data_IF_203841596195
#
_entry.id   IF_203841596195
#
_cell.length_a   1.000
_cell.length_b   1.000
_cell.length_c   1.000
_cell.angle_alpha   90.00
_cell.angle_beta   90.00
_cell.angle_gamma   90.00
#
_symmetry.space_group_name_H-M   'P 1'
#
loop_
_entity.id
_entity.type
_entity.pdbx_description
1 polymer ?
#
# COMPACT_ATOMS: atom_id res chain seq x y z
N UNK A 1 -6.12 9.15 8.21
CA UNK A 1 -7.18 8.24 8.15
C UNK A 1 -6.70 7.39 9.13
N UNK A 2 -7.62 6.55 9.52
CA UNK A 2 -7.55 5.51 10.67
C UNK A 2 -7.33 4.42 9.81
N UNK A 3 -6.45 3.27 10.11
CA UNK A 3 -6.88 1.93 9.49
C UNK A 3 -6.34 0.99 10.72
N UNK A 4 -5.41 0.91 11.55
CA UNK A 4 -5.04 0.17 12.61
C UNK A 4 -4.07 1.15 13.58
N UNK A 5 -4.21 0.44 14.80
CA UNK A 5 -3.24 0.92 15.74
C UNK A 5 -2.03 0.34 15.80
N UNK A 6 -0.43 0.56 16.47
CA UNK A 6 0.37 -0.59 16.18
C UNK A 6 0.26 -1.86 17.25
N UNK A 7 -1.35 -1.71 18.43
CA UNK A 7 -1.08 -3.06 18.31
C UNK A 7 -2.27 -4.04 18.12
N UNK A 8 -2.97 -3.34 16.89
CA UNK A 8 -3.46 -3.51 16.09
C UNK A 8 -2.87 -4.46 14.99
N UNK A 9 -1.93 -3.35 14.66
CA UNK A 9 -0.79 -4.44 13.54
C UNK A 9 0.07 -5.36 14.02
N UNK A 10 0.64 -5.60 15.07
CA UNK A 10 1.49 -6.57 15.69
C UNK A 10 0.21 -7.66 15.93
N UNK A 11 -0.64 -7.76 16.15
CA UNK A 11 -1.88 -8.75 16.42
C UNK A 11 -2.52 -9.40 15.29
N UNK A 12 -2.32 -8.54 13.82
CA UNK A 12 -2.78 -8.92 12.51
C UNK A 12 -1.90 -9.70 11.58
N UNK A 13 -0.56 -9.61 12.06
CA UNK A 13 0.71 -9.76 11.80
C UNK A 13 1.27 -10.74 12.78
N UNK A 14 0.92 -11.05 13.43
CA UNK A 14 1.03 -11.95 14.92
C UNK A 14 3.00 -11.92 14.99
N UNK A 15 3.32 -10.68 15.35
CA UNK A 15 4.53 -10.15 15.66
C UNK A 15 4.72 -9.58 16.56
N UNK A 16 5.90 -9.42 17.31
CA UNK A 16 6.11 -8.55 18.81
C UNK A 16 6.63 -7.22 18.17
N UNK A 17 6.96 -6.41 19.29
CA UNK A 17 7.33 -5.09 19.18
C UNK A 17 8.86 -5.25 18.34
N UNK A 18 9.53 -5.82 18.90
CA UNK A 18 10.94 -6.16 18.72
C UNK A 18 10.77 -6.56 17.29
N UNK A 19 9.96 -7.42 16.29
CA UNK A 19 10.00 -7.78 15.40
C UNK A 19 10.81 -6.78 14.26
N UNK A 20 11.75 -7.13 13.43
CA UNK A 20 12.13 -6.41 11.90
C UNK A 20 12.06 -7.15 11.15
N UNK A 21 11.84 -6.21 9.80
CA UNK A 21 11.74 -7.25 8.50
C UNK A 21 12.74 -6.06 7.68
N UNK A 22 13.36 -6.73 6.36
CA UNK A 22 14.18 -5.28 5.47
C UNK A 22 13.46 -4.56 4.71
N UNK A 23 11.93 -4.81 4.08
CA UNK A 23 11.53 -3.54 3.06
C UNK A 23 10.24 -3.64 3.37
N UNK A 24 9.62 -2.75 3.31
CA UNK A 24 8.12 -2.40 3.23
C UNK A 24 7.62 -1.70 2.20
N UNK A 25 6.54 -1.38 1.32
CA UNK A 25 5.77 -1.08 0.36
C UNK A 25 4.98 -0.44 0.38
N UNK A 26 4.03 0.40 0.80
CA UNK A 26 3.20 1.40 0.99
C UNK A 26 2.45 1.48 -0.42
N UNK A 27 1.54 1.49 -0.75
CA UNK A 27 0.85 1.35 -1.73
C UNK A 27 -0.36 2.57 -1.62
N UNK A 28 -0.55 3.75 -2.12
CA UNK A 28 -0.92 4.81 -2.05
C UNK A 28 -0.78 5.11 -0.78
N UNK A 29 -0.09 6.00 -0.35
CA UNK A 29 0.58 6.03 1.01
C UNK A 29 -0.06 7.48 1.38
N UNK A 30 -0.45 8.15 0.84
CA UNK A 30 -1.30 9.25 1.27
C UNK A 30 -0.17 10.39 1.97
N UNK A 31 -0.48 10.87 3.32
CA UNK A 31 0.60 11.85 3.86
C UNK A 31 1.19 10.98 4.63
N UNK A 32 1.04 9.52 4.70
CA UNK A 32 2.33 8.40 5.51
C UNK A 32 1.94 8.60 6.83
N UNK A 33 0.86 8.68 7.34
CA UNK A 33 0.38 8.50 8.55
C UNK A 33 0.01 7.30 9.02
N UNK A 34 0.19 6.63 8.30
CA UNK A 34 -0.23 5.20 8.33
C UNK A 34 0.80 4.19 8.24
N UNK A 35 1.92 4.57 7.03
CA UNK A 35 3.18 4.19 7.02
C UNK A 35 3.69 4.45 8.15
N UNK A 36 3.71 5.62 8.98
CA UNK A 36 4.18 5.49 10.31
C UNK A 36 4.26 4.80 11.46
N UNK A 37 3.00 4.07 11.56
CA UNK A 37 3.09 3.26 12.35
C UNK A 37 3.54 1.47 12.11
N UNK A 38 4.00 1.40 10.66
CA UNK A 38 4.37 -0.16 10.07
C UNK A 38 6.02 0.58 10.16
N UNK A 39 6.50 1.81 10.08
CA UNK A 39 8.01 1.78 9.58
C UNK A 39 8.86 1.79 11.26
N UNK A 40 8.36 1.20 11.96
CA UNK A 40 9.43 0.78 13.37
C UNK A 40 9.78 -0.20 12.99
N UNK A 41 9.15 -0.87 11.97
CA UNK A 41 9.20 -2.76 12.07
C UNK A 41 10.22 -2.77 10.53
N UNK A 42 10.99 -1.84 10.43
CA UNK A 42 11.29 -1.96 8.21
C UNK A 42 12.68 -1.15 8.74
N UNK A 43 14.12 -2.10 7.82
CA UNK A 43 14.88 -0.98 7.81
C UNK A 43 14.53 0.45 6.40
N UNK A 44 14.20 0.07 5.44
CA UNK A 44 13.85 0.55 4.26
C UNK A 44 12.54 0.57 4.10
N UNK A 45 11.79 1.63 3.70
CA UNK A 45 10.04 2.01 4.04
C UNK A 45 10.26 3.22 2.23
N UNK A 46 9.54 2.52 1.27
CA UNK A 46 8.97 2.88 -0.08
C UNK A 46 7.53 2.94 0.11
N UNK A 47 7.40 3.80 -0.62
CA UNK A 47 5.54 4.40 -0.49
C UNK A 47 5.58 4.94 -1.74
N UNK A 48 4.30 4.63 -2.44
CA UNK A 48 3.94 5.46 -3.35
C UNK A 48 2.61 6.66 -3.18
N UNK A 49 2.83 7.17 -4.50
CA UNK A 49 1.48 8.34 -4.46
C UNK A 49 1.41 9.18 -5.67
N UNK A 50 0.30 9.33 -6.48
CA UNK A 50 0.08 10.10 -7.10
C UNK A 50 0.59 11.98 -6.91
N UNK A 51 -0.59 11.95 -5.86
CA UNK A 51 -0.47 13.75 -5.24
C UNK A 51 0.71 14.22 -5.30
N UNK A 52 1.28 15.36 -5.75
CA UNK A 52 2.84 16.30 -5.42
C UNK A 52 2.28 16.71 -4.21
N UNK A 53 1.58 16.84 -3.75
CA UNK A 53 1.69 17.08 -2.04
C UNK A 53 1.83 16.33 -1.40
N UNK A 54 1.28 15.23 -1.31
CA UNK A 54 1.31 13.98 -0.82
C UNK A 54 2.96 12.58 -0.79
N UNK A 55 3.51 13.46 -1.93
CA UNK A 55 4.60 12.71 -2.23
C UNK A 55 5.80 13.68 -1.54
N UNK A 56 5.30 15.12 -1.40
CA UNK A 56 6.38 15.73 -0.67
C UNK A 56 6.38 15.86 1.04
N UNK A 57 5.49 15.42 1.28
CA UNK A 57 4.93 14.90 3.03
C UNK A 57 5.64 13.27 3.45
N UNK A 58 5.59 12.42 2.00
CA UNK A 58 6.48 11.17 2.26
C UNK A 58 7.86 11.73 2.24
N UNK A 59 8.33 12.64 1.49
CA UNK A 59 9.51 12.74 1.15
C UNK A 59 9.99 13.83 2.47
N UNK A 60 9.32 14.35 3.26
CA UNK A 60 10.02 15.31 4.88
C UNK A 60 9.62 14.03 5.72
N UNK A 61 9.16 12.87 5.56
CA UNK A 61 8.82 11.66 6.42
C UNK A 61 10.58 10.87 5.80
N UNK A 62 10.97 10.81 5.00
CA UNK A 62 12.51 10.35 4.72
C UNK A 62 11.93 8.97 4.10
N UNK A 63 10.59 8.90 3.56
CA UNK A 63 10.46 7.73 2.57
C UNK A 63 10.80 7.57 1.36
N UNK A 64 11.23 6.09 0.82
CA UNK A 64 11.55 6.51 -0.08
C UNK A 64 10.36 6.61 -1.51
N UNK A 65 9.90 7.16 -2.06
CA UNK A 65 8.92 7.50 -3.15
C UNK A 65 9.31 7.10 -4.11
N UNK A 66 8.61 5.85 -4.58
CA UNK A 66 8.83 5.24 -6.25
C UNK A 66 7.28 5.72 -6.74
N UNK A 67 7.63 5.95 -8.44
CA UNK A 67 6.48 6.05 -9.34
C UNK A 67 5.72 4.70 -9.44
N UNK A 68 4.32 5.19 -10.16
CA UNK A 68 3.44 4.16 -10.37
C UNK A 68 3.62 2.70 -10.82
N UNK A 69 4.81 2.58 -11.75
CA UNK A 69 5.69 1.83 -12.58
C UNK A 69 6.55 1.26 -12.02
N UNK A 70 7.55 1.94 -10.69
CA UNK A 70 9.04 1.92 -10.78
C UNK A 70 8.92 0.60 -9.35
N UNK A 71 7.78 0.89 -8.50
CA UNK A 71 8.04 -0.31 -7.72
C UNK A 71 7.57 -1.57 -7.86
N UNK A 72 7.48 -2.01 -9.02
CA UNK A 72 7.53 -3.31 -9.60
C UNK A 72 9.02 -4.44 -11.02
N UNK A 73 10.06 -2.57 -10.43
CA UNK A 73 10.86 -2.99 -11.49
C UNK A 73 12.61 -2.73 -10.43
N UNK A 74 12.20 -2.75 -9.50
CA UNK A 74 13.43 -1.99 -8.27
C UNK A 74 14.69 -3.02 -8.08
N UNK A 75 14.60 -4.70 -8.65
CA UNK A 75 15.42 -5.55 -8.45
C UNK A 75 15.45 -6.32 -7.53
N UNK A 76 14.55 -5.89 -6.59
CA UNK A 76 14.66 -6.56 -5.08
C UNK A 76 13.00 -6.93 -4.80
N UNK A 77 12.97 -7.83 -3.99
CA UNK A 77 11.31 -7.95 -3.17
C UNK A 77 11.58 -7.22 -1.98
N UNK A 78 9.86 -7.45 -1.54
CA UNK A 78 9.35 -6.69 -0.75
C UNK A 78 8.63 -7.24 0.88
N UNK A 79 9.84 -7.21 1.66
CA UNK A 79 8.96 -8.21 2.83
C UNK A 79 7.52 -7.82 3.51
N UNK A 80 7.09 -7.09 2.87
CA UNK A 80 5.56 -6.58 3.28
C UNK A 80 5.07 -5.70 2.43
N UNK A 81 4.09 -6.02 1.87
CA UNK A 81 2.97 -4.92 1.34
C UNK A 81 1.85 -4.24 1.55
N UNK A 82 1.42 -2.92 2.14
CA UNK A 82 0.54 -2.66 2.50
C UNK A 82 0.07 -1.79 0.95
N UNK A 83 -1.63 -1.92 0.77
CA UNK A 83 -2.51 -1.63 -0.20
C UNK A 83 -3.38 -1.29 0.93
N UNK A 84 -4.20 0.30 1.50
CA UNK A 84 -4.73 0.50 2.21
C UNK A 84 -5.97 1.41 1.68
N UNK A 85 -6.68 0.93 0.87
CA UNK A 85 -8.05 1.84 0.80
C UNK A 85 -7.76 2.07 -0.71
N UNK A 86 -7.08 1.42 -1.11
CA UNK A 86 -6.68 1.66 -2.44
C UNK A 86 -7.31 0.82 -4.08
N UNK A 87 -7.69 -0.68 -3.47
CA UNK A 87 -8.52 -1.28 -4.50
C UNK A 87 -10.10 -0.47 -5.30
N UNK A 88 -10.61 0.12 -4.24
CA UNK A 88 -12.00 0.89 -4.37
C UNK A 88 -11.50 2.29 -5.01
N UNK A 89 -10.08 2.62 -5.55
CA UNK A 89 -9.89 4.21 -6.49
C UNK A 89 -9.15 3.77 -7.63
N UNK A 90 -8.78 2.63 -7.71
CA UNK A 90 -7.94 1.93 -9.21
C UNK A 90 -8.80 1.59 -10.10
N UNK A 91 -7.94 1.82 -11.18
CA UNK A 91 -8.81 1.28 -12.72
C UNK A 91 -8.54 -0.29 -12.90
N UNK A 92 -7.37 -0.97 -12.40
CA UNK A 92 -7.18 -2.61 -12.78
C UNK A 92 -6.80 -3.20 -11.58
N UNK A 93 -7.46 -3.14 -10.71
CA UNK A 93 -7.70 -3.75 -9.22
C UNK A 93 -6.98 -5.29 -9.11
N UNK A 94 -7.16 -6.33 -10.31
CA UNK A 94 -6.45 -7.50 -10.36
C UNK A 94 -5.66 -7.56 -10.70
N UNK A 95 -4.65 -7.08 -11.59
CA UNK A 95 -3.47 -6.31 -11.92
C UNK A 95 -2.46 -5.90 -11.11
N UNK A 96 -3.30 -4.89 -10.40
CA UNK A 96 -2.25 -4.76 -9.32
C UNK A 96 -2.05 -5.78 -8.03
N UNK A 97 -3.33 -6.46 -7.78
CA UNK A 97 -3.21 -7.67 -6.97
C UNK A 97 -1.79 -8.56 -7.62
N UNK A 98 -1.87 -9.18 -8.83
CA UNK A 98 -0.96 -9.67 -9.40
C UNK A 98 0.30 -9.20 -9.76
N UNK A 99 0.64 -7.75 -9.74
CA UNK A 99 2.22 -7.12 -9.04
C UNK A 99 2.01 -7.13 -8.24
N UNK A 100 1.62 -7.05 -7.16
CA UNK A 100 1.53 -6.98 -5.65
C UNK A 100 2.18 -8.76 -5.55
N UNK A 101 1.85 -9.74 -6.06
CA UNK A 101 1.87 -10.73 -5.59
C UNK A 101 3.59 -11.42 -6.33
N UNK A 102 3.80 -10.19 -7.52
CA UNK A 102 5.17 -10.80 -8.20
C UNK A 102 6.50 -10.40 -8.11
N UNK A 103 6.22 -9.26 -6.87
CA UNK A 103 7.25 -8.50 -5.71
C UNK A 103 7.45 -8.80 -4.52
N UNK A 104 6.66 -9.37 -4.28
CA UNK A 104 6.68 -9.83 -2.82
C UNK A 104 7.57 -10.95 -2.71
N UNK A 105 8.08 -11.01 -1.37
CA UNK A 105 9.05 -12.31 -0.75
C UNK A 105 8.18 -13.69 -0.82
N UNK A 106 8.66 -14.33 -1.80
CA UNK A 106 8.08 -15.49 -2.03
C UNK A 106 7.28 -16.58 -0.78
N UNK A 107 8.24 -16.56 -0.31
CA UNK A 107 8.46 -17.63 1.27
C UNK A 107 7.64 -16.87 2.32
N UNK A 108 8.01 -15.60 3.09
CA UNK A 108 7.65 -15.27 4.02
C UNK A 108 6.74 -13.84 3.66
N UNK A 109 6.73 -13.46 2.32
CA UNK A 109 6.48 -11.79 2.20
C UNK A 109 4.84 -12.01 2.82
N UNK A 110 4.46 -11.22 2.86
CA UNK A 110 2.96 -10.68 3.47
C UNK A 110 2.03 -9.57 2.82
N UNK A 111 0.69 -9.59 2.57
CA UNK A 111 -0.10 -8.32 2.28
C UNK A 111 -0.76 -7.72 3.06
N UNK A 112 -0.54 -6.28 3.71
CA UNK A 112 -1.94 -5.93 4.30
C UNK A 112 -2.89 -4.87 3.54
N UNK A 113 -4.08 -5.54 3.78
CA UNK A 113 -4.90 -5.02 3.03
C UNK A 113 -6.01 -4.73 3.51
N UNK A 114 -6.58 -3.27 3.15
CA UNK A 114 -8.04 -2.23 4.05
C UNK A 114 -8.87 -2.26 2.78
N UNK A 115 -9.97 -2.09 2.89
CA UNK A 115 -11.12 -1.57 2.09
C UNK A 115 -12.29 -1.48 2.43
N UNK A 116 -12.85 -0.49 2.01
CA UNK A 116 -14.42 0.47 2.81
C UNK A 116 -15.23 -0.45 2.17
N UNK A 117 -16.16 -0.89 2.92
CA UNK A 117 -17.57 -1.92 2.70
C UNK A 117 -18.34 -0.96 2.90
N UNK A 118 -19.90 -0.75 2.03
CA UNK A 118 -20.00 -1.69 0.69
C UNK A 118 -19.01 -1.09 -0.27
N UNK A 119 -18.62 -2.23 -0.69
CA UNK A 119 -17.42 -1.88 -1.88
C UNK A 119 -18.28 -1.48 -3.21
N UNK A 120 -17.59 0.17 -3.05
CA UNK A 120 -18.01 0.84 -4.38
C UNK A 120 -17.21 1.40 -5.53
N UNK A 121 -16.43 0.50 -6.28
CA UNK A 121 -15.02 0.87 -6.78
C UNK A 121 -15.43 2.42 -7.46
N UNK A 122 -14.33 3.22 -7.78
CA UNK A 122 -14.61 3.84 -8.68
C UNK A 122 -12.87 3.91 -9.22
N UNK A 123 -12.60 5.02 -10.22
CA UNK A 123 -11.20 5.55 -10.53
C UNK A 123 -10.93 6.98 -10.10
N UNK A 124 -10.03 7.57 -9.48
CA UNK A 124 -9.71 8.68 -9.00
C UNK A 124 -8.86 9.15 -10.56
N UNK A 125 -9.43 10.44 -11.32
CA UNK A 125 -8.57 10.92 -12.49
C UNK A 125 -8.24 12.15 -12.16
N UNK A 126 -7.31 12.09 -12.71
CA UNK A 126 -6.25 13.76 -12.54
C UNK A 126 -7.40 15.08 -12.66
N UNK A 127 -8.27 14.71 -13.61
CA UNK A 127 -9.09 15.68 -14.23
C UNK A 127 -10.34 15.77 -12.92
N UNK A 128 -10.30 15.16 -12.32
CA UNK A 128 -11.30 14.98 -10.94
C UNK A 128 -13.09 14.17 -11.59
N UNK A 129 -12.88 13.74 -12.87
CA UNK A 129 -13.32 12.93 -13.23
C UNK A 129 -13.57 11.28 -12.46
N UNK A 130 -14.59 10.93 -12.36
CA UNK A 130 -15.09 8.98 -11.91
C UNK A 130 -15.27 8.33 -13.04
N UNK A 131 -14.51 7.47 -13.47
CA UNK A 131 -14.95 6.48 -13.99
C UNK A 131 -14.80 5.15 -13.13
N UNK A 132 -15.66 3.92 -14.54
CA UNK A 132 -15.81 2.80 -13.43
C UNK A 132 -14.67 1.98 -13.99
N UNK A 133 -13.75 1.54 -12.88
CA UNK A 133 -12.77 0.48 -13.36
C UNK A 133 -12.52 -0.39 -14.23
N UNK A 134 -11.47 -0.62 -15.39
CA UNK A 134 -11.58 -1.60 -16.75
C UNK A 134 -11.69 -3.13 -15.44
N UNK A 135 -10.87 -3.21 -14.39
CA UNK A 135 -11.14 -4.43 -13.74
C UNK A 135 -11.93 -4.66 -12.65
N UNK A 136 -12.87 -5.20 -12.17
CA UNK A 136 -14.00 -5.91 -11.34
C UNK A 136 -13.46 -6.67 -10.14
N UNK A 137 -13.32 -6.81 -8.83
CA UNK A 137 -13.08 -7.19 -8.01
C UNK A 137 -14.75 -7.94 -7.54
N UNK A 138 -14.97 -9.22 -7.05
CA UNK A 138 -16.19 -9.58 -6.81
C UNK A 138 -16.43 -9.43 -5.13
N UNK A 139 -16.33 -8.55 -4.53
CA UNK A 139 -16.14 -8.30 -3.17
C UNK A 139 -17.49 -8.31 -2.81
N UNK A 140 -17.91 -9.26 -1.98
CA UNK A 140 -19.65 -8.87 -1.08
C UNK A 140 -18.91 -9.01 0.12
N UNK A 141 -19.65 -8.06 0.83
CA UNK A 141 -19.99 -7.31 2.26
C UNK A 141 -21.08 -6.63 2.44
#
# INVERSE_FOLDING_TARGET
>A
MFVFSPDQLQRLLKINPDWKTHRLLDLGAGDGEVTKIMSPHFEEIYATELSETMIWQLQKKKYRVLGKNEWQNTGFQYGIISCLNLLDRCDQPLTLLKDIRSVLEPTRGRVILALVLPFHPYVENIDGKWDKPSETLEIKG
#
